data_IF_228247694966
#
_entry.id   IF_228247694966
#
_cell.length_a   1.000
_cell.length_b   1.000
_cell.length_c   1.000
_cell.angle_alpha   90.00
_cell.angle_beta   90.00
_cell.angle_gamma   90.00
#
_symmetry.space_group_name_H-M   'P 1'
#
loop_
_entity.id
_entity.type
_entity.pdbx_description
1 polymer ?
#
# COMPACT_ATOMS: atom_id res chain seq x y z
N UNK A 1 5.99 7.52 -25.33
CA UNK A 1 7.75 8.06 -25.29
C UNK A 1 7.80 6.39 -23.84
N UNK A 2 7.42 5.49 -24.47
CA UNK A 2 7.52 4.47 -23.51
C UNK A 2 7.66 3.15 -24.06
N UNK A 3 9.25 3.31 -24.98
CA UNK A 3 9.37 2.06 -25.48
C UNK A 3 11.21 1.44 -25.72
N UNK A 4 12.01 2.59 -25.23
CA UNK A 4 13.30 2.99 -25.04
C UNK A 4 13.95 2.43 -23.96
N UNK A 5 13.49 2.23 -22.91
CA UNK A 5 14.43 1.71 -21.90
C UNK A 5 13.98 0.27 -21.55
N UNK A 6 13.71 -0.62 -22.42
CA UNK A 6 13.60 -2.14 -21.59
C UNK A 6 14.79 -2.91 -22.29
N UNK A 7 16.01 -2.17 -23.14
CA UNK A 7 16.85 -3.08 -23.59
C UNK A 7 18.10 -3.76 -22.44
N UNK A 8 18.11 -3.23 -21.37
CA UNK A 8 18.91 -4.07 -20.31
C UNK A 8 18.05 -4.01 -18.78
N UNK A 9 16.88 -4.26 -18.87
CA UNK A 9 16.09 -4.56 -17.56
C UNK A 9 16.22 -6.41 -17.21
N UNK A 10 16.66 -6.80 -16.19
CA UNK A 10 16.48 -8.21 -16.19
C UNK A 10 15.15 -8.92 -16.25
N UNK A 11 15.12 -10.09 -17.02
CA UNK A 11 13.90 -10.85 -17.49
C UNK A 11 13.12 -10.68 -16.01
N UNK A 12 11.83 -10.23 -16.09
CA UNK A 12 10.66 -10.37 -15.10
C UNK A 12 9.92 -12.21 -15.19
N UNK A 13 10.08 -12.64 -13.58
CA UNK A 13 9.51 -13.98 -13.51
C UNK A 13 8.91 -14.41 -14.63
N UNK A 14 7.73 -13.58 -15.08
CA UNK A 14 6.69 -13.72 -16.01
C UNK A 14 7.60 -13.83 -17.63
N UNK A 15 7.96 -13.41 -18.01
CA UNK A 15 8.81 -13.35 -19.45
C UNK A 15 10.04 -13.96 -19.17
N UNK A 16 10.42 -14.38 -17.78
CA UNK A 16 11.73 -16.10 -18.49
C UNK A 16 10.29 -17.20 -18.22
N UNK A 17 9.03 -16.56 -17.85
CA UNK A 17 7.74 -18.05 -18.03
C UNK A 17 7.91 -18.17 -19.32
N UNK A 18 7.16 -16.76 -20.28
CA UNK A 18 6.75 -16.91 -21.73
C UNK A 18 7.92 -17.39 -22.45
N UNK A 19 9.41 -17.19 -21.96
CA UNK A 19 11.03 -17.56 -23.07
C UNK A 19 10.72 -19.13 -22.80
N UNK A 20 10.74 -19.65 -21.29
CA UNK A 20 10.76 -21.07 -21.57
C UNK A 20 9.49 -21.64 -22.04
N UNK A 21 7.99 -21.17 -21.80
CA UNK A 21 7.14 -21.96 -23.01
C UNK A 21 7.66 -21.65 -24.18
N UNK A 22 7.94 -20.84 -24.62
CA UNK A 22 8.35 -20.75 -26.05
C UNK A 22 9.48 -21.56 -26.66
N UNK A 23 10.51 -21.69 -25.58
CA UNK A 23 11.61 -22.62 -26.13
C UNK A 23 11.43 -24.56 -25.82
N UNK A 24 9.97 -25.15 -24.58
CA UNK A 24 9.55 -25.87 -24.80
C UNK A 24 8.90 -26.28 -25.96
N UNK A 25 7.63 -25.30 -26.38
CA UNK A 25 7.50 -25.21 -27.79
C UNK A 25 8.51 -25.78 -29.00
N UNK A 26 9.10 -25.03 -29.12
CA UNK A 26 10.31 -25.22 -30.28
C UNK A 26 10.68 -26.47 -30.17
N UNK A 27 10.74 -26.96 -28.78
CA UNK A 27 11.76 -28.50 -28.81
C UNK A 27 10.68 -29.48 -28.89
N UNK A 28 9.44 -29.19 -28.16
CA UNK A 28 8.40 -30.39 -28.09
C UNK A 28 7.74 -30.51 -30.24
N UNK A 29 7.23 -29.49 -30.53
CA UNK A 29 7.21 -29.51 -32.19
C UNK A 29 8.46 -30.10 -33.13
N UNK A 30 9.82 -29.57 -32.79
CA UNK A 30 10.90 -30.50 -33.15
C UNK A 30 10.40 -32.33 -32.76
N UNK A 31 10.41 -32.14 -31.57
CA UNK A 31 10.41 -33.69 -31.21
C UNK A 31 9.27 -34.71 -31.78
N UNK A 32 8.09 -33.90 -32.19
CA UNK A 32 6.81 -34.37 -32.65
C UNK A 32 7.16 -34.81 -34.13
N UNK A 33 7.13 -33.95 -35.01
CA UNK A 33 8.10 -34.02 -36.26
C UNK A 33 9.15 -35.13 -36.51
N UNK A 34 10.27 -35.12 -35.55
CA UNK A 34 11.45 -35.78 -36.19
C UNK A 34 11.29 -37.38 -35.04
N UNK A 35 10.62 -37.22 -34.36
CA UNK A 35 10.29 -39.12 -33.83
C UNK A 35 9.89 -40.19 -34.06
N UNK A 36 9.44 -40.19 -35.61
CA UNK A 36 8.97 -41.23 -36.62
C UNK A 36 9.60 -41.01 -37.60
N UNK A 37 10.87 -40.09 -37.97
CA UNK A 37 10.97 -39.95 -39.21
C UNK A 37 12.27 -40.49 -39.51
N UNK A 38 11.90 -41.53 -40.67
CA UNK A 38 12.93 -42.27 -41.25
C UNK A 38 14.25 -42.19 -41.49
N UNK A 39 14.57 -41.04 -41.97
CA UNK A 39 15.95 -40.50 -41.77
C UNK A 39 16.72 -40.13 -41.02
N UNK A 40 15.86 -40.10 -39.49
CA UNK A 40 16.39 -39.87 -38.51
C UNK A 40 16.87 -40.71 -37.83
N UNK A 41 18.48 -40.86 -37.42
CA UNK A 41 19.18 -42.00 -36.75
C UNK A 41 18.69 -41.90 -35.33
N UNK A 42 18.92 -42.88 -34.40
CA UNK A 42 18.44 -43.34 -33.17
C UNK A 42 18.95 -42.12 -31.93
N UNK A 43 20.26 -41.53 -32.62
CA UNK A 43 21.27 -40.84 -31.67
C UNK A 43 21.01 -39.24 -31.70
N UNK A 44 20.45 -39.05 -33.18
CA UNK A 44 19.29 -37.62 -33.69
C UNK A 44 18.30 -37.65 -32.49
N UNK A 45 17.68 -38.61 -32.63
CA UNK A 45 16.41 -39.19 -31.91
C UNK A 45 16.35 -38.86 -30.42
N UNK A 46 17.61 -39.14 -30.06
CA UNK A 46 17.89 -39.30 -28.63
C UNK A 46 18.08 -38.16 -28.10
N UNK A 47 18.74 -36.90 -28.92
CA UNK A 47 19.15 -35.81 -29.24
C UNK A 47 17.95 -34.65 -28.86
N UNK A 48 17.18 -35.24 -29.78
CA UNK A 48 15.65 -34.28 -29.73
C UNK A 48 14.77 -34.48 -28.34
N UNK A 49 15.01 -35.64 -27.56
CA UNK A 49 14.46 -35.99 -26.53
C UNK A 49 14.84 -35.39 -25.57
N UNK A 50 15.92 -35.33 -25.37
CA UNK A 50 17.00 -34.28 -24.29
C UNK A 50 16.57 -33.06 -24.10
N UNK A 51 16.83 -32.59 -25.43
CA UNK A 51 16.57 -30.93 -25.70
C UNK A 51 15.14 -30.59 -24.80
N UNK A 52 14.16 -31.27 -25.66
CA UNK A 52 12.84 -31.64 -25.03
C UNK A 52 12.54 -31.54 -22.99
N UNK A 53 12.91 -32.53 -22.82
CA UNK A 53 13.15 -32.83 -21.35
C UNK A 53 14.02 -31.25 -20.28
N UNK A 54 15.12 -31.17 -20.97
CA UNK A 54 15.64 -30.12 -20.53
C UNK A 54 14.42 -28.77 -20.57
N UNK A 55 14.28 -28.27 -21.76
CA UNK A 55 13.49 -27.41 -22.03
C UNK A 55 12.07 -27.29 -20.99
N UNK A 56 11.54 -28.64 -20.87
CA UNK A 56 10.75 -29.23 -20.00
C UNK A 56 10.76 -28.96 -18.45
N UNK A 57 12.03 -28.75 -18.03
CA UNK A 57 12.56 -28.50 -16.60
C UNK A 57 12.99 -27.10 -16.52
N UNK A 58 13.20 -26.63 -17.50
CA UNK A 58 13.53 -24.71 -17.66
C UNK A 58 12.01 -24.26 -17.64
N UNK A 59 11.07 -24.68 -18.38
CA UNK A 59 9.22 -24.41 -17.88
C UNK A 59 9.23 -24.65 -16.74
N UNK A 60 9.53 -25.89 -15.83
CA UNK A 60 8.74 -26.23 -14.65
C UNK A 60 9.54 -25.22 -14.20
N UNK A 61 10.51 -25.14 -13.97
CA UNK A 61 11.70 -24.21 -13.02
C UNK A 61 11.31 -22.74 -13.35
N UNK A 62 10.93 -21.83 -14.48
CA UNK A 62 10.16 -20.56 -14.75
C UNK A 62 8.55 -20.45 -13.90
N UNK A 63 8.07 -21.40 -14.31
CA UNK A 63 7.23 -21.19 -13.50
C UNK A 63 6.86 -21.22 -12.08
N UNK A 64 7.31 -22.22 -11.81
CA UNK A 64 8.12 -22.23 -10.03
C UNK A 64 8.30 -20.85 -9.49
N UNK A 65 9.06 -20.35 -10.01
CA UNK A 65 9.32 -18.72 -9.85
C UNK A 65 8.72 -18.07 -10.30
N UNK A 66 8.02 -17.72 -11.22
CA UNK A 66 7.02 -16.90 -11.50
C UNK A 66 5.59 -16.87 -10.45
N UNK A 67 5.60 -18.35 -9.76
CA UNK A 67 4.13 -18.43 -8.52
C UNK A 67 4.73 -18.31 -7.71
N UNK A 68 6.12 -18.51 -7.39
CA UNK A 68 6.90 -17.60 -5.41
C UNK A 68 6.71 -16.35 -6.00
N UNK A 69 7.31 -15.90 -7.47
CA UNK A 69 6.89 -13.85 -7.23
C UNK A 69 5.37 -13.62 -6.92
N UNK A 70 4.99 -13.86 -7.77
CA UNK A 70 3.09 -13.69 -7.66
C UNK A 70 2.59 -13.99 -6.17
N UNK A 71 3.18 -14.91 -5.91
CA UNK A 71 3.03 -15.32 -4.05
C UNK A 71 3.36 -14.47 -3.06
N UNK A 72 4.56 -14.02 -2.92
CA UNK A 72 5.11 -12.91 -2.57
C UNK A 72 4.44 -11.67 -2.59
N UNK A 73 4.26 -11.15 -3.60
CA UNK A 73 3.55 -9.67 -4.53
C UNK A 73 2.41 -9.90 -3.44
N UNK A 74 1.53 -10.55 -3.57
CA UNK A 74 0.48 -10.69 -2.77
C UNK A 74 0.31 -10.81 -1.43
N UNK A 75 1.63 -11.38 -0.68
CA UNK A 75 1.53 -11.01 0.51
C UNK A 75 1.88 -9.27 0.73
N UNK A 76 2.91 -9.24 0.29
CA UNK A 76 3.39 -8.00 0.35
C UNK A 76 2.10 -6.30 0.27
N UNK A 77 1.39 -6.99 -0.70
CA UNK A 77 0.45 -6.14 -1.21
C UNK A 77 -0.43 -6.30 0.24
N UNK A 78 -1.04 -7.24 0.67
CA UNK A 78 -1.77 -7.67 1.77
C UNK A 78 -1.37 -7.19 2.79
N UNK A 79 -0.14 -7.36 3.28
CA UNK A 79 0.25 -6.54 4.99
C UNK A 79 0.31 -5.02 4.13
N UNK A 80 0.63 -4.28 3.07
CA UNK A 80 0.06 -3.12 3.00
C UNK A 80 -0.89 -2.67 3.52
N UNK A 81 -1.89 -3.32 2.36
CA UNK A 81 -3.34 -3.00 2.92
C UNK A 81 -3.60 -2.94 3.96
N UNK A 82 -2.86 -3.85 4.97
CA UNK A 82 -2.99 -4.14 6.17
C UNK A 82 -2.63 -2.80 7.38
N UNK A 83 -1.53 -2.54 6.79
CA UNK A 83 -0.64 -1.31 7.35
C UNK A 83 -1.71 -0.27 7.03
N UNK A 84 -2.21 0.22 5.69
CA UNK A 84 -3.17 1.44 5.89
C UNK A 84 -4.12 1.22 6.29
N UNK A 85 -4.38 0.37 6.42
CA UNK A 85 -5.91 0.26 7.23
C UNK A 85 -5.91 0.67 8.62
N UNK A 86 -4.78 0.10 9.18
CA UNK A 86 -4.13 0.32 10.55
C UNK A 86 -4.17 2.07 10.49
N UNK A 87 -3.12 1.96 9.77
CA UNK A 87 -2.50 3.78 10.27
C UNK A 87 -3.91 4.73 10.23
N UNK A 88 -5.30 4.61 8.93
CA UNK A 88 -5.80 5.01 8.99
C UNK A 88 -7.16 4.94 10.31
N UNK A 89 -7.21 3.65 10.49
CA UNK A 89 -8.06 4.26 12.12
C UNK A 89 -6.83 3.77 13.24
N UNK A 90 -6.07 4.35 13.17
CA UNK A 90 -5.26 4.91 14.48
C UNK A 90 -5.00 6.47 14.21
N UNK A 91 -5.23 7.08 13.04
CA UNK A 91 -5.20 8.35 12.69
C UNK A 91 -6.61 9.12 13.51
N UNK A 92 -7.55 8.20 12.49
CA UNK A 92 -9.04 8.73 13.03
C UNK A 92 -9.60 8.52 14.50
N UNK A 93 -9.08 7.82 15.49
CA UNK A 93 -8.90 7.71 16.69
C UNK A 93 -7.93 8.80 17.36
N UNK A 94 -7.11 9.20 16.65
CA UNK A 94 -6.07 10.32 16.91
C UNK A 94 -7.07 11.37 17.07
N UNK A 95 -7.58 11.88 15.56
CA UNK A 95 -8.66 12.96 15.42
C UNK A 95 -9.41 12.68 15.56
N UNK A 96 -9.98 11.65 16.55
CA UNK A 96 -11.71 11.73 17.15
C UNK A 96 -10.97 11.88 18.89
N UNK A 97 -9.99 11.57 19.16
CA UNK A 97 -9.62 11.79 20.42
C UNK A 97 -9.56 13.50 20.60
N UNK A 98 -9.08 14.45 19.89
CA UNK A 98 -8.75 15.62 19.09
C UNK A 98 -9.84 16.53 18.98
N UNK A 99 -10.77 15.56 18.24
CA UNK A 99 -12.27 16.46 18.41
C UNK A 99 -12.94 16.50 20.01
N UNK A 100 -12.43 15.28 20.97
CA UNK A 100 -13.41 14.62 21.80
C UNK A 100 -12.85 15.81 22.75
N UNK A 101 -11.63 16.10 23.13
CA UNK A 101 -10.81 17.04 23.84
C UNK A 101 -11.92 18.53 23.75
N UNK A 102 -11.82 18.08 25.24
CA UNK A 102 -13.09 19.74 25.35
C UNK A 102 -12.05 21.10 25.46
N UNK A 103 -12.57 21.96 25.22
CA UNK A 103 -11.64 23.07 25.29
C UNK A 103 -10.98 23.60 26.21
N UNK A 104 -11.49 23.24 27.52
CA UNK A 104 -10.77 23.50 28.89
C UNK A 104 -9.38 22.32 29.17
N UNK A 105 -9.79 20.91 28.45
CA UNK A 105 -8.80 20.19 28.21
C UNK A 105 -7.88 21.09 27.17
N UNK A 106 -7.84 21.48 26.36
CA UNK A 106 -7.09 21.77 25.28
C UNK A 106 -6.22 23.10 26.05
N UNK A 107 -6.46 24.18 26.43
CA UNK A 107 -6.28 24.78 27.15
C UNK A 107 -5.23 24.14 28.49
N UNK A 108 -5.41 23.15 29.51
CA UNK A 108 -4.47 23.06 30.66
C UNK A 108 -3.30 22.03 29.72
N UNK A 109 -3.68 21.74 28.63
CA UNK A 109 -2.36 20.91 28.25
C UNK A 109 -1.29 21.64 27.33
N UNK A 110 -2.04 22.75 26.66
CA UNK A 110 -1.32 24.10 26.18
C UNK A 110 -0.77 24.67 27.40
N UNK A 111 -1.10 24.63 28.19
CA UNK A 111 -0.50 25.35 29.49
C UNK A 111 0.92 24.26 30.18
N UNK A 112 0.14 23.33 30.32
CA UNK A 112 1.46 21.97 30.65
C UNK A 112 2.88 22.38 29.65
N UNK A 113 2.70 22.09 27.78
CA UNK A 113 3.06 22.29 27.20
C UNK A 113 4.23 23.43 27.37
N UNK A 114 3.75 24.89 27.40
CA UNK A 114 4.81 25.67 27.46
C UNK A 114 5.07 25.69 28.65
N UNK A 115 4.69 25.27 30.32
CA UNK A 115 5.56 25.66 31.59
C UNK A 115 6.40 24.40 31.07
N UNK A 116 6.05 23.35 30.20
CA UNK A 116 7.42 22.19 30.22
C UNK A 116 8.35 22.77 29.38
N UNK A 117 8.18 23.68 28.49
CA UNK A 117 9.26 24.40 27.54
C UNK A 117 10.14 25.76 28.02
N UNK A 118 9.44 25.99 28.98
CA UNK A 118 10.12 27.18 29.59
C UNK A 118 10.88 26.35 30.63
N UNK A 119 10.43 25.36 31.35
CA UNK A 119 11.34 24.90 31.86
C UNK A 119 12.59 24.01 31.53
N UNK A 120 12.37 23.67 30.17
CA UNK A 120 13.33 22.94 29.16
C UNK A 120 14.46 23.94 29.05
N UNK A 121 14.09 25.17 28.93
CA UNK A 121 14.61 26.65 28.45
C UNK A 121 14.50 26.61 27.24
N UNK A 122 13.68 26.29 26.09
CA UNK A 122 13.32 25.67 24.68
C UNK A 122 12.18 26.84 24.42
N UNK A 123 11.53 27.96 25.03
CA UNK A 123 10.94 29.31 25.29
C UNK A 123 11.45 30.37 26.23
N UNK A 124 11.52 31.34 26.04
CA UNK A 124 12.31 32.67 26.48
C UNK A 124 10.51 32.64 27.61
N UNK A 125 10.86 33.49 29.14
CA UNK A 125 9.49 34.06 29.59
C UNK A 125 8.51 35.07 28.54
N UNK A 126 8.93 35.18 27.56
CA UNK A 126 8.43 36.95 26.76
C UNK A 126 7.37 35.79 25.82
N UNK A 127 8.22 34.90 25.12
CA UNK A 127 7.33 33.62 24.78
C UNK A 127 6.30 33.31 25.34
N UNK A 128 6.77 32.40 26.35
CA UNK A 128 5.80 31.54 27.15
C UNK A 128 4.51 33.01 27.41
N UNK A 129 4.86 34.09 27.70
CA UNK A 129 3.93 35.14 27.99
C UNK A 129 2.74 35.16 26.67
N UNK A 130 3.44 35.71 25.69
CA UNK A 130 2.67 35.44 24.62
C UNK A 130 1.75 34.21 24.08
N UNK A 131 2.74 33.11 23.83
CA UNK A 131 1.54 32.11 23.87
C UNK A 131 0.31 31.74 24.48
N UNK A 132 0.45 31.80 26.06
CA UNK A 132 0.17 31.59 27.19
C UNK A 132 -0.92 33.23 26.84
N UNK A 133 -1.06 33.91 26.53
CA UNK A 133 -2.08 34.89 26.35
C UNK A 133 -3.12 33.99 25.00
N UNK A 134 -2.48 33.81 23.59
CA UNK A 134 -3.16 33.13 23.07
C UNK A 134 -3.71 32.24 22.87
N UNK A 135 -3.18 31.16 23.28
CA UNK A 135 -4.08 29.81 24.21
C UNK A 135 -5.16 30.25 24.84
N UNK A 136 -5.05 31.37 25.91
CA UNK A 136 -6.13 31.61 26.84
C UNK A 136 -7.42 32.35 25.99
N UNK A 137 -6.86 33.12 25.10
CA UNK A 137 -8.08 33.77 24.21
C UNK A 137 -8.61 32.77 23.25
N UNK A 138 -8.13 31.61 22.79
CA UNK A 138 -8.58 30.77 21.57
C UNK A 138 -9.49 29.54 22.60
N UNK A 139 -9.21 29.86 24.10
CA UNK A 139 -10.14 28.89 25.30
C UNK A 139 -11.48 30.06 24.89
N UNK A 140 -11.52 31.43 25.45
CA UNK A 140 -12.05 32.10 25.63
C UNK A 140 -12.83 32.52 24.52
N UNK A 141 -12.30 32.36 23.63
CA UNK A 141 -13.54 32.20 21.84
C UNK A 141 -14.36 31.08 21.94
N UNK A 142 -13.73 29.69 22.65
CA UNK A 142 -14.48 28.63 21.90
C UNK A 142 -15.58 28.26 23.38
N UNK A 143 -15.51 28.51 24.34
CA UNK A 143 -16.60 29.12 25.88
C UNK A 143 -17.43 30.43 25.13
N UNK A 144 -17.14 31.30 23.83
CA UNK A 144 -17.95 32.45 23.55
C UNK A 144 -18.77 32.10 22.36
N UNK A 145 -19.26 30.73 22.23
CA UNK A 145 -19.92 30.13 20.97
C UNK A 145 -21.10 31.23 20.76
N UNK A 146 -21.25 31.75 19.94
CA UNK A 146 -23.42 32.51 19.39
C UNK A 146 -23.62 31.32 19.99
N UNK A 147 -25.07 31.13 20.49
CA UNK A 147 -25.85 29.98 20.70
C UNK A 147 -26.21 29.64 19.48
N UNK A 148 -26.21 28.28 18.71
CA UNK A 148 -26.40 27.69 17.99
C UNK A 148 -27.47 28.07 17.86
N UNK A 149 -28.01 28.71 16.93
CA UNK A 149 -29.13 29.25 16.26
C UNK A 149 -29.74 27.57 16.27
N UNK A 150 -31.44 27.38 17.03
CA UNK A 150 -31.78 26.12 17.33
C UNK A 150 -32.19 25.96 15.25
N UNK A 151 -31.63 24.80 14.77
CA UNK A 151 -32.24 24.21 13.74
C UNK A 151 -33.81 23.87 14.67
N UNK A 152 -34.58 24.80 14.17
CA UNK A 152 -36.09 24.88 14.26
C UNK A 152 -36.33 23.48 13.19
N UNK A 153 -36.23 22.47 13.47
CA UNK A 153 -37.47 21.03 12.82
C UNK A 153 -38.59 21.89 12.77
N UNK A 154 -39.36 22.60 11.95
CA UNK A 154 -40.30 22.69 11.56
C UNK A 154 -40.85 21.29 11.91
N UNK A 155 -42.18 21.60 13.06
CA UNK A 155 -42.83 20.11 13.33
C UNK A 155 -44.01 21.63 12.67
N UNK A 156 -44.14 20.29 11.21
CA UNK A 156 -45.35 20.54 10.01
C UNK A 156 -46.41 20.22 9.97
N UNK A 157 -47.71 19.83 10.47
CA UNK A 157 -49.02 19.79 10.72
C UNK A 157 -49.18 17.88 10.17
N UNK A 158 -49.66 17.58 10.66
CA UNK A 158 -50.15 16.21 11.12
C UNK A 158 -52.26 16.93 10.56
N UNK A 159 -52.25 17.11 9.38
CA UNK A 159 -53.47 17.02 8.73
C UNK A 159 -54.37 15.81 9.09
N UNK A 160 -55.00 15.66 10.07
CA UNK A 160 -56.14 15.15 9.76
C UNK A 160 -57.20 15.28 9.04
N UNK A 161 -57.48 14.69 8.00
CA UNK A 161 -58.93 14.18 7.49
C UNK A 161 -59.72 12.97 7.75
#
# INVERSE_FOLDING_TARGET
WDAVLDIGRPDTAQEMLIKAEAAFKKADDIWNLRKDDYFVNDEARARYWDDREKARLALEAARKKAEQQTQQDKNAQQQSDTEASRLKYTEEAQKAYERLQTPLEKYTARQEELNKALKDGKILQADYNTLMAAAKKDYEATLKKPKQSGVKVSAGDRQED
#
